data_IF_978659849827
#
_entry.id   IF_978659849827
#
_cell.length_a   1.000
_cell.length_b   1.000
_cell.length_c   1.000
_cell.angle_alpha   90.00
_cell.angle_beta   90.00
_cell.angle_gamma   90.00
#
_symmetry.space_group_name_H-M   'P 1'
#
loop_
_entity.id
_entity.type
_entity.pdbx_description
1 polymer ?
#
# COMPACT_ATOMS: atom_id res chain seq x y z
N UNK A 1 -5.92 -11.67 -18.50
CA UNK A 1 -7.05 -12.17 -17.65
C UNK A 1 -7.56 -11.62 -16.42
N UNK A 2 -8.20 -11.50 -16.18
CA UNK A 2 -8.76 -10.30 -15.07
C UNK A 2 -8.16 -10.78 -13.75
N UNK A 3 -7.83 -10.00 -12.73
CA UNK A 3 -7.48 -10.45 -11.49
C UNK A 3 -8.32 -11.68 -10.77
N UNK A 4 -9.62 -11.09 -10.94
CA UNK A 4 -10.52 -11.91 -10.29
C UNK A 4 -10.64 -13.16 -10.74
N UNK A 5 -10.37 -13.52 -11.84
CA UNK A 5 -10.49 -14.94 -12.70
C UNK A 5 -8.95 -15.96 -12.51
N UNK A 6 -7.88 -14.77 -12.25
CA UNK A 6 -6.93 -15.56 -11.97
C UNK A 6 -6.72 -16.29 -10.69
N UNK A 7 -7.19 -15.46 -9.44
CA UNK A 7 -7.89 -15.78 -8.48
C UNK A 7 -8.84 -16.64 -8.34
N UNK A 8 -10.15 -17.14 -8.58
CA UNK A 8 -10.65 -18.00 -9.33
C UNK A 8 -10.56 -18.86 -9.72
N UNK A 9 -9.52 -19.45 -10.89
CA UNK A 9 -8.37 -20.63 -11.14
C UNK A 9 -7.43 -21.13 -10.16
N UNK A 10 -7.13 -20.53 -9.42
CA UNK A 10 -5.97 -20.35 -8.46
C UNK A 10 -6.88 -21.21 -7.09
N UNK A 11 -7.72 -20.84 -6.29
CA UNK A 11 -8.81 -21.37 -5.24
C UNK A 11 -9.06 -22.43 -5.73
N UNK A 12 -9.68 -22.53 -7.44
CA UNK A 12 -10.16 -23.81 -7.32
C UNK A 12 -8.75 -25.17 -7.49
N UNK A 13 -7.76 -24.58 -8.08
CA UNK A 13 -6.40 -25.47 -8.03
C UNK A 13 -6.21 -25.96 -6.87
N UNK A 14 -6.71 -25.17 -5.63
CA UNK A 14 -5.99 -25.48 -4.36
C UNK A 14 -6.73 -26.72 -3.88
N UNK A 15 -7.94 -26.60 -4.51
CA UNK A 15 -9.56 -27.73 -4.33
C UNK A 15 -10.44 -26.66 -3.16
N UNK A 16 -10.26 -26.10 -3.28
CA UNK A 16 -11.14 -25.04 -2.85
C UNK A 16 -12.68 -24.55 -3.68
N UNK A 17 -14.20 -24.77 -3.27
CA UNK A 17 -14.99 -24.35 -4.35
C UNK A 17 -15.15 -22.67 -4.68
N UNK A 18 -15.08 -22.74 -5.96
CA UNK A 18 -15.15 -21.04 -6.06
C UNK A 18 -16.38 -20.85 -7.11
N UNK A 19 -17.39 -19.68 -6.64
CA UNK A 19 -18.20 -19.03 -7.65
C UNK A 19 -18.15 -17.30 -7.71
N UNK A 20 -17.54 -17.07 -8.92
CA UNK A 20 -17.64 -15.66 -9.57
C UNK A 20 -18.94 -15.35 -9.65
N UNK A 21 -18.95 -13.69 -9.20
CA UNK A 21 -20.44 -13.23 -9.81
C UNK A 21 -20.12 -11.82 -9.42
N UNK A 22 -21.25 -10.89 -10.48
CA UNK A 22 -21.30 -9.50 -10.48
C UNK A 22 -20.94 -9.00 -8.79
N UNK A 23 -20.20 -7.83 -8.48
CA UNK A 23 -20.05 -7.44 -7.29
C UNK A 23 -21.53 -6.24 -6.82
N UNK A 24 -22.09 -6.17 -8.07
CA UNK A 24 -23.55 -5.38 -7.97
C UNK A 24 -24.87 -6.32 -7.51
N UNK A 25 -24.62 -7.92 -7.23
CA UNK A 25 -25.32 -8.40 -6.86
C UNK A 25 -25.21 -9.38 -5.79
N UNK A 26 -23.94 -8.45 -4.73
CA UNK A 26 -23.89 -8.72 -2.92
C UNK A 26 -25.48 -8.53 -2.86
N UNK A 27 -25.54 -9.06 -1.93
CA UNK A 27 -26.59 -8.87 -0.88
C UNK A 27 -26.25 -8.80 0.80
N UNK A 28 -25.24 -9.51 0.98
CA UNK A 28 -25.31 -10.34 2.16
C UNK A 28 -24.21 -11.60 1.76
N UNK A 29 -23.08 -12.01 2.78
CA UNK A 29 -22.38 -12.51 2.75
C UNK A 29 -23.17 -13.97 2.80
N UNK A 30 -22.38 -14.88 1.50
CA UNK A 30 -23.43 -15.84 1.19
C UNK A 30 -21.82 -17.22 0.90
N UNK A 31 -20.93 -17.08 1.07
CA UNK A 31 -19.94 -17.81 0.88
C UNK A 31 -18.64 -17.51 2.32
N UNK A 32 -17.98 -18.63 2.69
CA UNK A 32 -16.99 -18.66 3.23
C UNK A 32 -15.85 -17.38 3.71
N UNK A 33 -15.45 -16.98 2.91
CA UNK A 33 -14.32 -16.02 1.86
C UNK A 33 -15.14 -15.14 0.67
N UNK A 34 -14.35 -13.63 0.66
CA UNK A 34 -14.88 -12.97 -0.28
C UNK A 34 -13.58 -12.91 -0.64
N UNK A 35 -13.25 -12.43 -2.64
CA UNK A 35 -12.09 -11.99 -2.67
C UNK A 35 -12.91 -11.36 -4.10
N UNK A 36 -11.87 -10.17 -3.77
CA UNK A 36 -12.38 -8.93 -5.31
C UNK A 36 -11.22 -8.36 -5.04
N UNK A 37 -10.91 -7.39 -6.44
CA UNK A 37 -9.98 -6.60 -6.69
C UNK A 37 -10.54 -4.98 -7.32
N UNK A 38 -9.57 -4.08 -6.54
CA UNK A 38 -9.90 -2.83 -6.25
C UNK A 38 -10.71 -1.92 -5.20
N UNK A 39 -11.53 -1.06 -4.96
CA UNK A 39 -11.90 -0.75 -3.72
C UNK A 39 -12.94 0.76 -4.30
N UNK A 40 -14.12 0.47 -4.81
CA UNK A 40 -15.06 0.86 -5.39
C UNK A 40 -16.88 0.61 -3.50
N UNK A 41 -17.43 1.62 -3.86
CA UNK A 41 -18.36 1.89 -3.48
C UNK A 41 -19.47 0.46 -2.70
N UNK A 42 -19.41 -0.14 -4.23
CA UNK A 42 -19.78 -1.55 -4.14
C UNK A 42 -19.06 -2.64 -3.06
N UNK A 43 -17.56 -2.75 -3.43
CA UNK A 43 -16.65 -3.74 -2.86
C UNK A 43 -16.40 -2.94 -1.38
N UNK A 44 -16.40 -2.36 -0.90
CA UNK A 44 -16.76 -1.12 0.08
C UNK A 44 -17.88 -2.18 0.84
N UNK A 45 -18.85 -2.44 0.66
CA UNK A 45 -20.21 -3.00 1.23
C UNK A 45 -19.76 -4.57 1.01
N UNK A 46 -19.10 -5.02 0.50
CA UNK A 46 -18.47 -6.24 0.45
C UNK A 46 -17.65 -6.35 1.21
N UNK A 47 -16.67 -6.02 1.21
CA UNK A 47 -15.84 -5.86 2.52
C UNK A 47 -16.29 -5.98 4.01
N UNK A 48 -17.30 -4.70 4.01
CA UNK A 48 -17.89 -4.47 5.97
C UNK A 48 -18.37 -5.32 6.19
N UNK A 49 -19.55 -6.47 5.16
CA UNK A 49 -20.65 -7.16 5.17
C UNK A 49 -19.93 -8.57 5.95
N UNK A 50 -18.63 -9.01 4.65
CA UNK A 50 -18.34 -9.70 5.66
C UNK A 50 -17.29 -9.94 6.83
N UNK A 51 -16.17 -8.77 6.79
CA UNK A 51 -15.96 -8.65 8.53
C UNK A 51 -16.74 -8.43 9.12
N UNK A 52 -17.93 -7.73 9.32
CA UNK A 52 -19.40 -7.83 10.29
C UNK A 52 -19.61 -9.07 10.71
N UNK A 53 -19.58 -9.71 9.55
CA UNK A 53 -20.17 -11.53 9.64
C UNK A 53 -18.68 -12.11 10.14
N UNK A 54 -17.99 -11.79 10.91
CA UNK A 54 -16.78 -12.17 10.98
C UNK A 54 -15.91 -13.17 10.23
N UNK A 55 -16.24 -13.68 9.01
CA UNK A 55 -16.15 -14.14 7.84
C UNK A 55 -14.72 -13.51 6.85
N UNK A 56 -13.66 -13.84 6.35
CA UNK A 56 -12.16 -13.47 5.83
C UNK A 56 -12.66 -13.06 4.05
N UNK A 57 -12.02 -11.78 4.07
CA UNK A 57 -11.97 -10.85 3.16
C UNK A 57 -10.96 -10.75 2.46
N UNK A 58 -10.77 -11.38 1.45
CA UNK A 58 -9.24 -11.04 1.00
C UNK A 58 -9.30 -9.60 -0.40
N UNK A 59 -8.93 -8.73 -0.03
CA UNK A 59 -8.53 -7.69 -0.94
C UNK A 59 -7.25 -7.79 -1.95
N UNK A 60 -7.44 -7.39 -3.11
CA UNK A 60 -6.79 -7.39 -4.08
C UNK A 60 -6.43 -5.97 -4.87
N UNK A 61 -5.41 -5.61 -4.95
CA UNK A 61 -4.77 -4.43 -5.87
C UNK A 61 -3.58 -4.20 -6.26
N UNK A 62 -3.00 -2.90 -6.80
CA UNK A 62 -1.94 -2.66 -7.52
C UNK A 62 -0.59 -3.08 -6.45
N UNK A 63 0.30 -3.74 -6.82
CA UNK A 63 1.63 -4.26 -6.33
C UNK A 63 2.43 -2.97 -5.78
N UNK A 64 3.15 -3.34 -4.81
CA UNK A 64 4.54 -2.49 -4.30
C UNK A 64 5.49 -2.47 -5.49
N UNK A 65 6.21 -3.70 -5.82
CA UNK A 65 6.95 -3.36 -6.98
C UNK A 65 6.16 -4.42 -8.17
N UNK A 66 7.28 -4.22 -9.25
CA UNK A 66 6.80 -5.37 -10.79
C UNK A 66 4.88 -5.05 -10.98
N UNK A 67 4.88 -3.96 -10.71
CA UNK A 67 3.99 -3.14 -12.10
C UNK A 67 4.43 -2.99 -13.17
N UNK A 68 3.63 -4.03 -14.38
CA UNK A 68 4.13 -3.53 -15.68
C UNK A 68 3.21 -2.30 -16.30
N UNK A 69 3.75 -1.42 -17.30
CA UNK A 69 2.50 -0.30 -17.60
C UNK A 69 2.08 -1.49 -18.93
N UNK A 70 0.89 -0.46 -18.65
CA UNK A 70 0.00 -0.66 -20.22
C UNK A 70 -1.30 -1.94 -19.52
N UNK A 71 -1.40 -1.86 -17.85
CA UNK A 71 -2.39 -3.05 -17.73
C UNK A 71 -2.91 -2.61 -16.43
N UNK A 72 -4.21 -2.69 -15.77
CA UNK A 72 -4.79 -2.97 -14.35
C UNK A 72 -4.60 -4.51 -13.86
N UNK A 73 -4.23 -5.38 -15.09
CA UNK A 73 -4.27 -6.60 -14.75
C UNK A 73 -2.79 -7.11 -15.14
N UNK A 74 -1.87 -6.57 -15.45
CA UNK A 74 -0.56 -6.78 -15.46
C UNK A 74 0.94 -6.99 -14.80
N UNK A 75 1.69 -7.87 -13.92
CA UNK A 75 2.69 -7.52 -13.35
C UNK A 75 2.25 -8.22 -11.93
N UNK A 76 2.29 -7.63 -11.13
CA UNK A 76 2.07 -7.63 -9.32
C UNK A 76 1.58 -7.27 -8.67
N UNK A 77 0.50 -7.20 -8.10
CA UNK A 77 -0.67 -6.97 -7.41
C UNK A 77 -0.84 -7.77 -5.66
N UNK A 78 -1.04 -6.33 -5.05
CA UNK A 78 -1.11 -7.00 -3.38
C UNK A 78 -2.32 -7.48 -3.39
N UNK A 79 -1.65 -8.12 -2.28
CA UNK A 79 -3.30 -9.32 -1.70
C UNK A 79 -2.76 -9.67 -0.05
N UNK A 80 -4.29 -8.66 0.31
CA UNK A 80 -4.08 -8.61 1.73
C UNK A 80 -5.39 -9.15 2.54
N UNK A 81 -5.45 -9.70 3.59
CA UNK A 81 -6.47 -10.66 4.34
C UNK A 81 -7.12 -9.10 5.35
N UNK A 82 -8.80 -8.98 5.43
CA UNK A 82 -9.38 -8.60 6.50
C UNK A 82 -8.87 -7.12 6.53
N UNK A 83 -7.67 -6.97 5.51
CA UNK A 83 -7.42 -5.10 5.83
C UNK A 83 -7.26 -4.53 3.93
N UNK A 84 -7.43 -3.47 3.82
CA UNK A 84 -6.57 -3.09 2.73
C UNK A 84 -5.14 -2.72 2.71
N UNK A 85 -4.02 -3.11 3.49
CA UNK A 85 -2.78 -3.31 4.01
C UNK A 85 -3.18 -4.71 4.85
N UNK A 86 -2.06 -5.51 4.80
CA UNK A 86 -1.69 -6.55 5.40
C UNK A 86 -1.30 -6.88 7.36
N UNK A 87 -1.27 -4.85 7.33
CA UNK A 87 -0.17 -4.49 8.79
C UNK A 87 -0.24 -5.32 9.77
N UNK A 88 -1.93 -6.06 10.26
CA UNK A 88 -1.87 -6.86 11.61
C UNK A 88 -1.40 -8.05 11.72
N UNK A 89 -0.79 -8.63 9.98
CA UNK A 89 0.10 -10.02 9.82
C UNK A 89 1.06 -10.24 8.92
N UNK A 90 1.73 -8.92 8.34
CA UNK A 90 2.70 -9.70 7.20
C UNK A 90 4.21 -9.41 8.24
N UNK A 91 4.58 -9.40 9.16
CA UNK A 91 5.34 -9.56 10.16
C UNK A 91 5.31 -10.52 11.14
N UNK A 92 4.20 -11.09 11.23
CA UNK A 92 4.13 -12.38 12.26
C UNK A 92 4.95 -13.55 12.42
N UNK A 93 5.90 -13.37 11.14
CA UNK A 93 6.89 -14.57 10.54
C UNK A 93 7.93 -13.44 9.92
N UNK A 94 8.99 -13.55 10.30
CA UNK A 94 9.66 -13.67 9.30
C UNK A 94 10.02 -14.40 7.88
N UNK A 95 10.56 -13.52 6.72
CA UNK A 95 10.06 -14.13 5.54
C UNK A 95 11.72 -14.41 5.24
N UNK A 96 11.67 -15.46 4.03
CA UNK A 96 13.53 -15.00 3.89
C UNK A 96 13.13 -14.09 1.87
N UNK A 97 14.43 -13.63 1.70
CA UNK A 97 14.11 -13.11 0.36
C UNK A 97 14.25 -13.14 -1.14
N UNK A 98 13.49 -14.41 -1.05
CA UNK A 98 13.76 -15.15 -1.94
C UNK A 98 12.55 -14.48 -2.96
N UNK A 99 11.71 -14.07 -2.59
CA UNK A 99 10.77 -12.89 -3.42
C UNK A 99 11.43 -11.85 -3.54
N UNK A 100 11.81 -11.02 -2.81
CA UNK A 100 12.35 -9.73 -2.54
C UNK A 100 13.71 -10.11 -3.35
N UNK A 101 14.50 -11.13 -4.06
CA UNK A 101 14.86 -10.84 -4.89
C UNK A 101 14.87 -10.61 -6.80
N UNK A 102 13.45 -11.45 -6.50
CA UNK A 102 12.55 -11.00 -8.04
C UNK A 102 12.88 -9.04 -8.29
N UNK A 103 12.63 -8.35 -7.49
CA UNK A 103 12.47 -7.00 -7.75
C UNK A 103 13.49 -6.11 -8.05
N UNK A 104 14.97 -7.21 -7.52
CA UNK A 104 16.67 -6.25 -7.75
C UNK A 104 16.77 -5.01 -7.35
N UNK A 105 15.83 -4.92 -5.72
CA UNK A 105 16.14 -3.56 -4.88
C UNK A 105 17.48 -3.76 -4.21
N UNK A 106 17.95 -2.86 -4.22
CA UNK A 106 18.97 -1.86 -3.92
C UNK A 106 19.06 -1.01 -2.69
N UNK A 107 19.68 -0.99 -1.54
CA UNK A 107 19.43 0.05 -0.38
C UNK A 107 20.38 0.99 -0.37
N UNK A 108 20.03 1.96 -0.47
CA UNK A 108 20.86 3.18 -0.74
C UNK A 108 21.25 3.28 1.31
N UNK A 109 22.39 3.90 1.70
CA UNK A 109 23.08 4.42 3.12
C UNK A 109 21.89 5.58 3.22
N UNK A 110 21.88 5.63 4.86
CA UNK A 110 20.67 6.64 5.51
C UNK A 110 21.46 8.11 5.10
N UNK A 111 20.77 8.56 4.69
CA UNK A 111 20.95 9.84 4.04
C UNK A 111 20.33 11.11 4.66
N UNK A 112 20.96 12.83 4.79
CA UNK A 112 20.41 13.36 5.09
C UNK A 112 19.75 14.32 4.20
N UNK A 113 18.41 15.14 4.42
CA UNK A 113 18.53 15.91 3.24
C UNK A 113 17.93 17.66 3.88
N UNK A 114 17.25 17.93 2.96
CA UNK A 114 16.71 19.62 3.63
C UNK A 114 15.52 19.75 3.02
N UNK A 115 14.67 18.95 2.17
CA UNK A 115 13.42 19.47 2.25
C UNK A 115 12.36 18.03 2.77
N UNK A 116 10.99 18.22 2.86
CA UNK A 116 10.07 16.67 3.15
C UNK A 116 9.14 16.62 2.20
N UNK A 117 9.07 15.41 1.74
CA UNK A 117 7.92 15.33 0.75
C UNK A 117 6.61 14.90 1.46
N UNK A 118 5.59 15.45 1.14
CA UNK A 118 4.30 14.98 1.90
C UNK A 118 4.17 14.41 0.02
N UNK A 119 3.71 12.74 0.81
CA UNK A 119 3.04 11.88 -0.59
C UNK A 119 1.45 11.58 -0.51
N UNK A 120 0.97 12.61 -1.18
CA UNK A 120 -1.01 12.42 -1.26
C UNK A 120 -1.38 11.51 -1.54
N UNK A 121 -2.64 10.83 -1.20
CA UNK A 121 -3.66 10.03 -1.77
C UNK A 121 -4.05 10.49 -2.69
N UNK A 122 -5.42 10.11 -3.55
CA UNK A 122 -6.51 10.07 -4.45
C UNK A 122 -7.39 10.65 -3.53
N UNK A 123 -8.41 11.44 -4.44
CA UNK A 123 -9.62 11.58 -3.55
C UNK A 123 -10.44 10.38 -3.08
N UNK A 124 -10.11 9.93 -4.16
CA UNK A 124 -11.44 8.39 -3.83
C UNK A 124 -10.45 7.64 -2.26
N UNK A 125 -9.40 7.72 -2.06
CA UNK A 125 -8.59 7.06 -1.53
C UNK A 125 -8.82 7.60 0.19
N UNK A 126 -9.15 9.17 0.31
CA UNK A 126 -9.26 10.27 1.61
C UNK A 126 -10.75 9.79 1.76
N UNK A 127 -11.77 9.69 0.97
CA UNK A 127 -13.15 9.17 1.05
C UNK A 127 -13.30 7.81 1.81
N UNK A 128 -11.85 6.74 1.23
CA UNK A 128 -12.50 5.75 2.09
C UNK A 128 -12.04 5.39 3.53
N UNK A 129 -11.06 6.42 3.69
CA UNK A 129 -10.89 6.55 4.77
C UNK A 129 -11.00 7.58 5.95
N UNK A 130 -12.51 7.89 5.06
CA UNK A 130 -13.31 9.10 5.96
C UNK A 130 -12.89 10.30 6.22
N UNK A 131 -12.09 10.82 5.20
CA UNK A 131 -11.30 12.36 5.02
C UNK A 131 -12.01 13.04 3.54
N UNK A 132 -12.24 14.14 3.87
CA UNK A 132 -12.46 15.23 2.24
C UNK A 132 -10.92 15.18 1.64
N UNK A 133 -11.34 15.12 0.41
CA UNK A 133 -10.24 15.40 -0.62
C UNK A 133 -9.09 16.30 -0.28
N UNK A 134 -7.56 15.90 0.29
CA UNK A 134 -6.95 17.24 0.82
C UNK A 134 -6.52 17.39 2.25
N UNK A 135 -7.87 16.90 2.93
CA UNK A 135 -8.43 16.88 4.47
C UNK A 135 -6.78 16.71 5.14
N UNK A 136 -6.36 15.37 5.16
CA UNK A 136 -5.11 14.43 6.11
C UNK A 136 -4.05 15.27 5.21
N UNK A 137 -3.65 15.95 3.89
CA UNK A 137 -2.32 16.26 3.58
C UNK A 137 -2.23 17.91 3.60
N UNK A 138 -3.31 18.53 4.27
CA UNK A 138 -3.50 20.10 4.87
C UNK A 138 -3.27 20.21 6.14
N UNK A 139 -3.72 18.85 7.07
CA UNK A 139 -3.05 19.03 8.19
C UNK A 139 -1.69 18.83 8.83
N UNK A 140 -1.27 17.80 7.66
CA UNK A 140 0.56 17.30 7.79
C UNK A 140 1.07 18.15 7.46
N UNK A 141 0.74 19.09 6.22
CA UNK A 141 1.76 20.56 6.12
C UNK A 141 1.48 21.64 7.10
N UNK A 142 0.29 21.64 7.40
CA UNK A 142 0.21 22.51 8.53
C UNK A 142 0.81 22.29 10.17
N UNK A 143 0.68 21.03 10.53
CA UNK A 143 1.57 20.23 11.45
C UNK A 143 3.30 20.51 11.44
N UNK A 144 3.51 19.80 10.17
CA UNK A 144 4.74 19.97 9.83
C UNK A 144 5.65 21.52 10.22
N UNK A 145 4.68 22.72 9.90
CA UNK A 145 5.06 24.14 9.75
C UNK A 145 5.37 24.25 11.03
N UNK A 146 4.89 23.32 12.09
CA UNK A 146 4.60 23.80 13.39
C UNK A 146 6.02 23.68 14.33
N UNK A 147 6.83 22.82 13.41
CA UNK A 147 7.91 22.07 14.06
C UNK A 147 9.02 22.24 12.77
N UNK A 148 9.03 22.65 11.41
CA UNK A 148 10.07 22.87 10.96
C UNK A 148 9.84 23.88 9.65
N UNK A 149 11.21 24.79 9.31
CA UNK A 149 11.37 25.44 8.26
C UNK A 149 11.49 24.98 7.47
N UNK A 150 12.13 23.41 7.37
CA UNK A 150 12.93 22.95 5.43
C UNK A 150 11.23 23.22 4.89
N UNK A 151 11.86 23.57 3.36
CA UNK A 151 11.31 22.97 2.50
C UNK A 151 9.96 22.21 2.02
N UNK A 152 8.89 22.20 2.48
CA UNK A 152 7.47 21.09 2.12
C UNK A 152 7.56 20.70 0.33
N UNK A 153 7.30 19.56 0.11
CA UNK A 153 7.60 19.75 -1.48
C UNK A 153 6.12 18.46 -0.82
N UNK A 154 4.44 19.53 -1.65
CA UNK A 154 3.52 18.54 -1.47
C UNK A 154 3.32 17.53 -3.01
N UNK A 155 3.83 16.68 -3.00
CA UNK A 155 3.40 15.61 -3.91
C UNK A 155 2.15 14.93 -3.88
N UNK A 156 0.52 15.74 -4.62
CA UNK A 156 -0.02 15.10 -5.66
C UNK A 156 -0.26 13.66 -5.83
N UNK A 157 -1.13 12.77 -6.13
CA UNK A 157 -1.08 11.66 -6.94
C UNK A 157 -1.09 12.13 -8.23
N UNK A 158 -0.79 11.37 -8.78
CA UNK A 158 -0.16 11.80 -10.32
C UNK A 158 -1.78 11.62 -11.55
N UNK A 159 -2.43 10.50 -11.01
CA UNK A 159 -3.55 10.54 -11.48
C UNK A 159 -4.98 11.16 -10.70
N UNK A 160 -4.62 12.04 -9.97
CA UNK A 160 -5.47 12.77 -9.41
C UNK A 160 -5.77 14.30 -9.80
N UNK A 161 -6.92 14.44 -10.98
CA UNK A 161 -6.53 15.70 -11.49
C UNK A 161 -7.19 16.80 -11.13
N UNK A 162 -8.27 16.74 -9.79
CA UNK A 162 -8.49 17.73 -9.07
C UNK A 162 -7.40 17.93 -7.28
N UNK A 163 -6.07 17.37 -7.96
CA UNK A 163 -5.58 18.38 -6.68
C UNK A 163 -4.95 19.30 -7.03
N UNK A 164 -5.16 20.19 -5.47
CA UNK A 164 -4.92 21.28 -5.41
C UNK A 164 -3.39 22.13 -4.81
N UNK A 165 -3.11 23.08 -4.71
CA UNK A 165 -1.53 23.41 -4.35
C UNK A 165 -2.38 23.91 -2.80
N UNK A 166 -1.51 23.22 -1.52
CA UNK A 166 -1.54 23.20 -0.16
C UNK A 166 -1.02 24.96 0.20
N UNK A 167 -1.14 25.84 0.73
CA UNK A 167 -0.23 26.96 1.48
C UNK A 167 1.07 26.28 2.38
N UNK A 168 2.04 26.74 2.15
CA UNK A 168 2.63 26.51 2.65
C UNK A 168 3.70 25.17 2.48
N UNK A 169 3.46 24.75 1.07
CA UNK A 169 4.34 23.81 0.95
C UNK A 169 4.53 23.94 -0.48
N UNK A 170 5.42 23.52 -1.60
CA UNK A 170 5.67 23.58 -3.01
C UNK A 170 4.67 22.45 -4.20
N UNK A 171 4.11 22.82 -4.59
CA UNK A 171 2.81 21.75 -4.86
C UNK A 171 3.99 21.23 -6.66
N UNK A 172 3.66 19.91 -6.29
CA UNK A 172 3.93 18.90 -7.39
C UNK A 172 3.07 17.88 -7.72
N UNK A 173 2.70 17.62 -9.55
CA UNK A 173 1.94 16.90 -9.46
C UNK A 173 2.80 16.25 -11.07
N UNK A 174 3.36 15.24 -10.72
CA UNK A 174 4.05 15.02 -12.09
C UNK A 174 3.93 13.15 -12.24
N UNK A 175 3.80 12.32 -13.14
CA UNK A 175 4.21 11.00 -13.36
C UNK A 175 5.18 10.90 -13.01
N UNK A 176 6.75 11.58 -12.85
CA UNK A 176 8.21 11.29 -12.80
C UNK A 176 8.12 9.94 -11.78
N UNK A 177 9.30 9.09 -11.92
CA UNK A 177 9.56 8.03 -10.99
C UNK A 177 9.60 9.35 -9.57
N UNK A 178 9.71 8.94 -8.30
CA UNK A 178 9.34 9.89 -6.90
C UNK A 178 10.77 9.23 -6.91
N UNK A 179 11.21 8.29 -7.24
CA UNK A 179 13.23 7.90 -6.39
C UNK A 179 13.89 10.08 -6.73
N UNK A 180 13.05 10.45 -7.86
CA UNK A 180 13.95 11.82 -8.16
C UNK A 180 13.49 12.72 -6.95
N UNK A 181 12.53 12.55 -6.41
CA UNK A 181 12.10 13.79 -5.37
C UNK A 181 12.61 12.66 -4.27
N UNK A 182 13.20 12.30 -4.03
CA UNK A 182 13.99 11.40 -2.78
C UNK A 182 15.10 11.57 -2.56
N UNK A 183 16.30 12.31 -3.79
CA UNK A 183 17.41 12.99 -3.87
C UNK A 183 17.41 14.50 -3.28
N UNK A 184 17.69 14.32 -1.46
CA UNK A 184 18.20 15.31 -0.84
C UNK A 184 17.00 15.05 0.01
N UNK A 185 15.86 14.63 -0.10
CA UNK A 185 15.09 14.45 0.88
C UNK A 185 15.33 14.10 2.63
N UNK A 186 14.77 14.97 3.28
CA UNK A 186 15.02 14.75 5.19
C UNK A 186 14.38 13.72 5.44
N UNK A 187 12.75 13.77 4.71
CA UNK A 187 11.38 12.49 5.06
C UNK A 187 10.36 12.38 4.68
N UNK A 188 10.05 11.31 4.15
CA UNK A 188 8.76 11.22 3.18
C UNK A 188 7.53 11.13 4.45
N UNK A 189 6.58 12.21 4.21
CA UNK A 189 5.46 12.07 5.19
C UNK A 189 4.31 11.50 4.25
N UNK A 190 3.72 10.61 4.61
CA UNK A 190 2.51 10.43 4.21
C UNK A 190 0.84 9.64 4.93
N UNK A 191 -0.19 9.41 4.59
CA UNK A 191 -1.19 8.89 5.84
C UNK A 191 -1.04 7.01 5.22
N UNK A 192 -0.73 6.46 3.78
CA UNK A 192 -0.67 5.11 3.86
C UNK A 192 -0.08 4.52 2.52
N UNK A 193 0.51 6.11 1.54
CA UNK A 193 1.58 5.75 0.47
C UNK A 193 2.34 4.52 0.54
N UNK A 194 2.73 3.96 -0.83
CA UNK A 194 4.06 3.13 -0.87
C UNK A 194 5.22 4.15 -1.06
N UNK A 195 5.05 5.10 -1.21
CA UNK A 195 6.16 5.93 -1.09
C UNK A 195 7.09 6.01 0.09
N UNK A 196 5.94 5.59 0.76
CA UNK A 196 7.31 5.55 2.32
C UNK A 196 8.10 4.42 2.17
N UNK A 197 7.79 3.51 1.56
CA UNK A 197 8.46 1.94 1.82
C UNK A 197 9.97 2.81 0.33
N UNK A 198 9.40 3.53 -0.47
CA UNK A 198 10.10 3.76 -1.55
C UNK A 198 11.60 4.52 -0.73
N UNK A 199 10.87 5.39 0.29
CA UNK A 199 11.82 6.49 1.32
C UNK A 199 12.94 5.54 1.82
N UNK A 200 11.96 4.49 2.56
CA UNK A 200 12.86 3.82 3.02
C UNK A 200 14.06 2.71 2.16
N UNK A 201 14.06 2.70 1.46
CA UNK A 201 14.70 1.82 0.05
C UNK A 201 16.06 2.77 -0.14
N UNK A 202 15.68 3.88 -0.46
CA UNK A 202 16.50 5.30 -0.62
C UNK A 202 17.10 6.01 0.57
N UNK A 203 17.35 5.28 1.92
CA UNK A 203 17.63 5.67 3.07
C UNK A 203 17.01 6.73 2.81
N UNK A 204 15.82 7.45 3.22
CA UNK A 204 15.00 8.34 3.46
C UNK A 204 14.25 7.87 4.84
N UNK A 205 13.86 8.14 5.79
CA UNK A 205 13.26 7.67 7.07
C UNK A 205 11.84 8.26 6.51
N UNK A 206 10.77 7.54 7.12
CA UNK A 206 9.69 7.92 6.81
C UNK A 206 8.35 8.08 8.36
N UNK A 207 7.54 8.94 7.96
CA UNK A 207 6.62 8.86 8.49
C UNK A 207 5.87 8.70 8.34
N UNK A 208 4.78 7.71 8.67
CA UNK A 208 3.11 7.31 8.35
C UNK A 208 2.09 6.91 8.99
N UNK A 209 0.94 6.81 8.65
CA UNK A 209 -0.24 6.58 9.62
C UNK A 209 -0.42 5.22 9.58
N UNK A 210 -0.92 4.58 8.78
CA UNK A 210 -1.11 3.73 8.00
C UNK A 210 0.17 2.86 7.18
N UNK A 211 0.10 1.47 6.63
CA UNK A 211 1.00 1.31 5.38
C UNK A 211 1.97 0.46 6.25
N UNK A 212 2.55 -0.14 5.13
CA UNK A 212 3.73 -1.16 5.79
C UNK A 212 4.99 -0.98 5.85
N UNK A 213 5.33 0.77 5.72
CA UNK A 213 6.83 1.26 6.29
C UNK A 213 6.13 1.50 7.66
N UNK A 214 4.96 1.80 8.26
CA UNK A 214 4.90 2.10 9.90
C UNK A 214 5.97 1.18 10.78
N UNK A 215 6.37 -0.20 10.80
CA UNK A 215 7.36 -1.01 11.40
C UNK A 215 8.48 -0.37 11.82
N UNK A 216 9.20 1.00 10.70
CA UNK A 216 9.76 1.63 10.84
C UNK A 216 9.85 3.07 10.56
N UNK A 217 8.84 3.03 10.19
CA UNK A 217 8.24 4.72 10.32
C UNK A 217 8.02 5.23 11.45
N UNK A 218 7.74 6.43 11.44
CA UNK A 218 7.32 7.39 13.20
C UNK A 218 5.81 7.67 12.24
N UNK A 219 4.58 7.96 13.16
CA UNK A 219 3.20 8.69 12.91
C UNK A 219 3.54 10.06 13.82
N UNK A 220 4.14 10.07 14.34
CA UNK A 220 4.17 11.01 15.07
C UNK A 220 5.51 12.75 14.63
N UNK A 221 4.37 13.94 13.89
CA UNK A 221 5.04 14.76 13.09
C UNK A 221 5.77 15.82 14.01
N UNK A 222 5.58 15.81 15.12
CA UNK A 222 6.40 16.54 16.02
C UNK A 222 7.73 16.25 15.90
N UNK A 223 8.26 15.00 15.57
CA UNK A 223 9.45 14.32 15.61
C UNK A 223 10.51 14.52 13.97
N UNK A 224 10.00 15.45 13.48
CA UNK A 224 10.12 15.86 12.27
C UNK A 224 11.71 15.81 11.64
N UNK A 225 12.26 16.61 12.62
CA UNK A 225 13.90 17.00 12.28
C UNK A 225 14.65 15.77 13.51
N UNK A 226 14.08 14.97 13.80
CA UNK A 226 14.66 14.30 14.70
C UNK A 226 14.29 12.44 13.82
N UNK A 227 14.17 12.52 12.89
CA UNK A 227 13.33 11.28 12.14
C UNK A 227 14.09 9.85 12.58
N UNK A 228 13.22 8.58 12.27
CA UNK A 228 14.12 7.42 12.70
C UNK A 228 14.74 7.03 11.01
N UNK A 229 15.96 6.49 11.76
CA UNK A 229 16.97 6.23 11.07
C UNK A 229 17.77 4.60 11.19
N UNK A 230 17.12 3.61 12.01
CA UNK A 230 17.67 2.97 12.09
C UNK A 230 16.42 1.30 11.94
N UNK A 231 16.76 0.56 11.93
CA UNK A 231 15.79 -0.70 11.86
C UNK A 231 16.06 -1.67 10.64
N UNK A 232 15.47 -2.95 10.57
CA UNK A 232 16.46 -3.68 9.46
C UNK A 232 15.21 -3.05 8.15
N UNK A 233 15.42 -2.86 7.67
CA UNK A 233 14.82 -2.68 5.97
C UNK A 233 15.15 -3.31 5.35
N UNK A 234 15.96 -4.59 4.74
CA UNK A 234 15.95 -5.65 4.16
C UNK A 234 15.28 -6.58 4.99
N UNK A 235 14.71 -7.17 5.98
CA UNK A 235 13.87 -7.90 6.51
C UNK A 235 12.44 -6.78 6.24
N UNK A 236 12.14 -6.27 6.73
CA UNK A 236 10.63 -5.08 5.92
C UNK A 236 10.37 -5.69 4.60
N UNK A 237 11.27 -5.68 3.35
CA UNK A 237 11.61 -5.32 2.04
C UNK A 237 11.15 -7.25 2.06
N UNK A 238 11.78 -7.94 2.29
CA UNK A 238 11.33 -9.40 2.45
C UNK A 238 9.68 -9.57 2.75
N UNK A 239 9.68 -9.18 4.27
CA UNK A 239 8.13 -9.69 4.50
C UNK A 239 6.96 -8.97 3.65
N UNK A 240 7.12 -7.70 3.05
CA UNK A 240 6.19 -7.06 1.84
C UNK A 240 6.45 -7.87 0.81
N UNK A 241 7.37 -8.59 0.29
CA UNK A 241 7.26 -9.10 -0.93
C UNK A 241 6.67 -10.61 -0.63
N UNK A 242 6.11 -11.21 0.22
CA UNK A 242 5.24 -12.24 -0.20
C UNK A 242 3.89 -11.60 0.37
N UNK A 243 3.61 -10.29 0.40
CA UNK A 243 1.98 -9.33 0.49
C UNK A 243 1.78 -9.36 -1.48
N UNK A 244 2.29 -9.58 -2.39
CA UNK A 244 2.13 -9.87 -3.46
C UNK A 244 2.50 -10.84 -4.53
N UNK A 245 1.41 -10.84 -5.30
CA UNK A 245 1.82 -11.91 -6.52
C UNK A 245 1.43 -11.69 -7.61
N UNK A 246 2.09 -12.12 -8.87
CA UNK A 246 1.50 -11.66 -10.20
C UNK A 246 0.48 -12.92 -10.22
N UNK A 247 -0.12 -12.61 -11.89
CA UNK A 247 -1.16 -13.19 -12.32
C UNK A 247 -1.09 -14.61 -12.61
N UNK A 248 0.17 -14.99 -12.59
CA UNK A 248 0.77 -16.30 -13.14
C UNK A 248 0.57 -17.09 -11.55
N UNK A 249 1.04 -16.65 -10.60
CA UNK A 249 1.29 -17.01 -9.51
C UNK A 249 -0.24 -17.05 -8.53
N UNK A 250 -1.03 -16.20 -9.18
CA UNK A 250 -2.65 -16.19 -8.41
C UNK A 250 -3.23 -17.30 -9.26
N UNK A 251 -3.00 -17.46 -10.60
CA UNK A 251 -3.43 -18.55 -11.93
C UNK A 251 -3.20 -19.84 -11.03
N UNK A 252 -1.86 -20.35 -10.28
CA UNK A 252 -1.54 -21.39 -10.32
C UNK A 252 -1.40 -21.78 -8.66
N UNK A 253 -2.67 -20.86 -8.07
CA UNK A 253 -2.85 -20.67 -6.61
C UNK A 253 -1.84 -20.31 -5.52
N UNK A 254 -0.67 -20.23 -5.90
CA UNK A 254 0.31 -19.66 -4.91
C UNK A 254 0.52 -18.73 -3.66
N UNK A 255 -0.59 -17.96 -4.49
CA UNK A 255 -0.80 -16.85 -3.39
C UNK A 255 -2.19 -17.36 -2.66
N UNK A 256 -2.82 -17.74 -2.95
CA UNK A 256 -4.46 -18.83 -2.32
C UNK A 256 -3.32 -19.82 -0.92
N UNK A 257 -2.52 -20.41 -1.38
CA UNK A 257 -1.73 -21.73 -0.44
C UNK A 257 -1.02 -21.09 0.16
N UNK A 258 -0.42 -19.51 0.27
CA UNK A 258 0.40 -18.70 0.76
C UNK A 258 -0.71 -18.23 2.30
N UNK A 259 -1.68 -17.94 1.58
CA UNK A 259 -2.70 -17.12 2.86
C UNK A 259 -2.96 -18.55 3.54
N UNK A 260 -3.16 -19.60 3.22
CA UNK A 260 -3.82 -20.38 4.27
C UNK A 260 -2.56 -21.57 5.15
N UNK A 261 -1.47 -21.08 4.60
CA UNK A 261 -0.21 -21.39 5.37
C UNK A 261 0.22 -20.59 6.01
N UNK A 262 -0.10 -19.45 6.08
CA UNK A 262 -0.28 -18.00 6.90
C UNK A 262 -1.19 -18.22 8.26
N UNK A 263 -2.19 -19.65 7.90
CA UNK A 263 -3.55 -19.66 9.15
C UNK A 263 -4.21 -17.95 9.06
N UNK A 264 -4.19 -17.61 7.47
CA UNK A 264 -5.09 -16.67 7.12
C UNK A 264 -6.60 -16.84 6.75
N UNK A 265 -6.86 -17.92 5.76
CA UNK A 265 -8.06 -18.51 5.79
C UNK A 265 -8.16 -20.25 6.43
N UNK A 266 -9.61 -20.34 6.15
CA UNK A 266 -9.69 -22.18 6.54
C UNK A 266 -9.07 -22.93 5.53
#
# INVERSE_FOLDING_TARGET
MLIGAAMAQGIHRVGDNVRVMPSTSFKSPDSDIAVFYGFDETLRAVFKGYRDAGRPVVYVDLGYWGRKDLGRWTGYHKVSVNGRHPTSYFQNRSHDGSRAAKFGIKFSEWTTGSHILVAGTSDKGAVVDGFAPEEWERWAVAELRRHTDRPIIYRAKPSWLGASPIPGSMFQQTRDDVRKMLVGCHAVVTHHSNVSIDGLIAGVPAFCMEGLASPLALSDLSKIEEPRRHGDREQLVNDIAWCQFDVQEMTEGVAWRHLKSEGLLP
#
